data_IF_380853471733
#
_entry.id   IF_380853471733
#
_cell.length_a   1.000
_cell.length_b   1.000
_cell.length_c   1.000
_cell.angle_alpha   90.00
_cell.angle_beta   90.00
_cell.angle_gamma   90.00
#
_symmetry.space_group_name_H-M   'P 1'
#
loop_
_entity.id
_entity.type
_entity.pdbx_description
1 polymer ?
#
# COMPACT_ATOMS: atom_id res chain seq x y z
N UNK A 1 -17.76 -49.31 -20.27
CA UNK A 1 -18.56 -48.31 -20.64
C UNK A 1 -19.61 -47.96 -18.77
N UNK A 2 -18.98 -47.25 -18.46
CA UNK A 2 -20.08 -46.39 -17.64
C UNK A 2 -19.93 -44.53 -17.35
N UNK A 3 -20.57 -44.26 -18.14
CA UNK A 3 -21.02 -42.71 -17.86
C UNK A 3 -21.44 -42.19 -16.57
N UNK A 4 -19.84 -41.78 -15.56
CA UNK A 4 -20.81 -41.31 -14.20
C UNK A 4 -21.37 -39.94 -14.35
N UNK A 5 -22.53 -39.78 -14.53
CA UNK A 5 -23.58 -38.32 -14.48
C UNK A 5 -22.96 -37.42 -13.53
N UNK A 6 -21.61 -36.38 -13.67
CA UNK A 6 -21.55 -35.42 -12.41
C UNK A 6 -22.82 -34.92 -12.71
N UNK A 7 -23.65 -34.76 -11.61
CA UNK A 7 -24.68 -33.92 -11.22
C UNK A 7 -24.31 -32.05 -10.91
N UNK A 8 -24.24 -31.70 -11.99
CA UNK A 8 -24.52 -30.12 -11.83
C UNK A 8 -25.45 -29.61 -11.11
N UNK A 9 -25.43 -29.27 -9.60
CA UNK A 9 -26.73 -28.47 -8.77
C UNK A 9 -26.68 -27.18 -9.66
N UNK A 10 -27.43 -27.36 -10.52
CA UNK A 10 -27.64 -25.76 -11.35
C UNK A 10 -28.77 -25.06 -10.33
N UNK A 11 -28.00 -24.18 -9.17
CA UNK A 11 -28.81 -23.45 -8.20
C UNK A 11 -29.34 -22.61 -9.44
N UNK A 12 -30.85 -22.18 -9.42
CA UNK A 12 -31.33 -21.13 -9.83
C UNK A 12 -30.85 -20.15 -9.71
N UNK A 13 -30.59 -19.45 -10.40
CA UNK A 13 -29.73 -18.00 -10.23
C UNK A 13 -31.32 -17.05 -11.24
N UNK A 14 -32.02 -17.35 -9.87
CA UNK A 14 -33.50 -16.30 -10.73
C UNK A 14 -33.37 -15.23 -10.03
N UNK A 15 -33.21 -14.28 -11.13
CA UNK A 15 -33.15 -12.80 -10.87
C UNK A 15 -31.98 -11.83 -10.71
N UNK A 16 -30.85 -12.19 -10.86
CA UNK A 16 -29.71 -11.50 -11.13
C UNK A 16 -29.04 -10.61 -12.53
N UNK A 17 -28.79 -9.56 -12.58
CA UNK A 17 -28.54 -8.79 -13.52
C UNK A 17 -27.37 -7.73 -13.13
N UNK A 18 -26.44 -7.98 -14.13
CA UNK A 18 -24.78 -7.19 -14.16
C UNK A 18 -24.84 -5.89 -14.90
N UNK A 19 -24.88 -5.08 -14.38
CA UNK A 19 -24.78 -3.89 -15.17
C UNK A 19 -23.16 -3.50 -15.18
N UNK A 20 -22.61 -3.13 -16.56
CA UNK A 20 -21.27 -2.55 -16.75
C UNK A 20 -21.27 -1.18 -16.85
N UNK A 21 -20.59 -0.36 -16.34
CA UNK A 21 -20.21 1.59 -16.26
C UNK A 21 -18.78 1.59 -16.07
N UNK A 22 -18.83 2.99 -16.62
CA UNK A 22 -16.84 3.31 -16.49
C UNK A 22 -17.68 4.70 -16.19
N UNK A 23 -18.83 5.29 -15.08
CA UNK A 23 -19.03 6.13 -14.51
C UNK A 23 -20.27 6.02 -13.36
N UNK A 24 -20.21 5.65 -12.23
CA UNK A 24 -20.81 5.01 -11.15
C UNK A 24 -22.02 6.24 -11.16
N UNK A 25 -23.03 6.31 -11.25
CA UNK A 25 -24.20 6.94 -10.70
C UNK A 25 -24.03 7.06 -9.11
N UNK A 26 -24.83 8.08 -8.52
CA UNK A 26 -25.05 8.05 -6.78
C UNK A 26 -25.31 6.67 -6.09
N UNK A 27 -26.56 5.98 -6.84
CA UNK A 27 -26.96 4.54 -5.92
C UNK A 27 -25.81 3.96 -5.78
N UNK A 28 -25.06 3.59 -6.95
CA UNK A 28 -24.10 2.58 -7.59
C UNK A 28 -22.99 2.63 -6.49
N UNK A 29 -22.58 3.73 -6.56
CA UNK A 29 -21.50 4.80 -5.06
C UNK A 29 -22.09 4.39 -3.80
N UNK A 30 -22.97 4.46 -3.55
CA UNK A 30 -23.78 3.90 -2.19
C UNK A 30 -23.91 2.42 -1.68
N UNK A 31 -24.05 1.98 -2.94
CA UNK A 31 -23.86 0.44 -2.59
C UNK A 31 -22.70 -0.54 -3.03
N UNK A 32 -21.58 0.00 -3.82
CA UNK A 32 -20.11 -0.07 -3.38
C UNK A 32 -19.55 0.06 -1.98
N UNK A 33 -20.10 1.47 -1.65
CA UNK A 33 -19.55 1.63 0.02
C UNK A 33 -20.40 1.05 0.71
N UNK A 34 -21.29 0.82 0.85
CA UNK A 34 -22.38 -0.26 1.59
C UNK A 34 -21.39 -1.75 1.93
N UNK A 35 -21.19 -2.05 0.65
CA UNK A 35 -20.78 -3.85 0.16
C UNK A 35 -19.17 -4.06 0.83
N UNK A 36 -18.55 -2.67 0.63
CA UNK A 36 -17.40 -3.00 0.97
C UNK A 36 -17.28 -2.59 2.77
N UNK A 37 -17.60 -1.38 3.24
CA UNK A 37 -18.34 -1.57 4.84
C UNK A 37 -18.52 -3.18 5.44
N UNK A 38 -19.73 -3.53 4.86
CA UNK A 38 -20.10 -4.45 5.09
C UNK A 38 -19.10 -5.82 5.31
N UNK A 39 -18.07 -5.85 4.46
CA UNK A 39 -16.89 -6.72 3.80
C UNK A 39 -15.98 -6.50 5.13
N UNK A 40 -15.87 -5.40 5.24
CA UNK A 40 -14.22 -4.97 6.34
C UNK A 40 -15.16 -5.24 8.04
N UNK A 41 -16.43 -4.93 7.91
CA UNK A 41 -16.61 -5.16 9.06
C UNK A 41 -16.58 -6.99 9.68
N UNK A 42 -17.23 -7.58 8.39
CA UNK A 42 -17.12 -9.08 8.50
C UNK A 42 -15.75 -9.90 9.17
N UNK A 43 -14.67 -9.37 8.29
CA UNK A 43 -13.89 -10.07 7.52
C UNK A 43 -13.01 -9.52 8.70
N UNK A 44 -13.03 -7.87 9.12
CA UNK A 44 -11.54 -7.13 9.81
C UNK A 44 -10.93 -6.82 8.65
N UNK A 45 -11.33 -6.58 7.50
CA UNK A 45 -10.75 -6.14 6.25
C UNK A 45 -10.04 -4.38 6.50
N UNK A 46 -8.90 -3.72 6.48
CA UNK A 46 -8.50 -2.39 5.94
C UNK A 46 -8.35 -2.13 4.83
N UNK A 47 -8.41 -3.25 3.87
CA UNK A 47 -8.78 -2.98 2.01
C UNK A 47 -10.10 -1.79 1.96
N UNK A 48 -9.58 -0.83 0.93
CA UNK A 48 -11.31 -0.36 0.72
C UNK A 48 -11.15 -0.47 -1.01
N UNK A 49 -12.21 0.02 -1.18
CA UNK A 49 -12.53 0.11 -2.59
C UNK A 49 -12.55 1.67 -3.32
N UNK A 50 -11.08 2.34 -3.79
CA UNK A 50 -10.92 3.26 -4.62
C UNK A 50 -12.67 3.62 -5.72
N UNK A 51 -12.99 5.14 -5.17
CA UNK A 51 -13.73 5.67 -6.24
C UNK A 51 -13.80 6.07 -7.80
N UNK A 52 -12.45 5.73 -7.96
CA UNK A 52 -11.73 6.16 -9.30
C UNK A 52 -11.65 5.59 -10.16
N UNK A 53 -11.61 4.04 -9.85
CA UNK A 53 -11.53 3.00 -10.86
C UNK A 53 -12.19 3.28 -12.22
N UNK A 54 -11.11 2.81 -13.55
CA UNK A 54 -11.73 3.19 -15.27
C UNK A 54 -13.29 2.43 -15.45
N UNK A 55 -13.33 1.09 -14.88
CA UNK A 55 -14.61 -0.47 -15.06
C UNK A 55 -15.24 -0.31 -13.74
N UNK A 56 -16.15 -0.76 -13.72
CA UNK A 56 -17.18 -1.53 -12.34
C UNK A 56 -18.21 -2.10 -13.18
N UNK A 57 -18.66 -3.61 -12.76
CA UNK A 57 -19.26 -4.92 -13.11
C UNK A 57 -19.98 -4.73 -12.07
N UNK A 58 -21.43 -4.48 -11.65
CA UNK A 58 -22.43 -4.89 -10.51
C UNK A 58 -23.10 -5.61 -10.32
N UNK A 59 -23.40 -6.74 -9.92
CA UNK A 59 -24.15 -7.76 -9.78
C UNK A 59 -25.19 -7.27 -8.50
N UNK A 60 -26.60 -7.72 -8.67
CA UNK A 60 -27.90 -7.40 -8.47
C UNK A 60 -28.68 -8.58 -8.19
N UNK A 61 -28.95 -8.46 -7.45
CA UNK A 61 -29.99 -9.94 -6.93
C UNK A 61 -31.60 -9.27 -6.43
N UNK A 62 -32.29 -9.18 -7.23
CA UNK A 62 -33.92 -8.86 -7.02
C UNK A 62 -33.45 -7.38 -6.46
N UNK A 63 -32.71 -6.50 -7.32
CA UNK A 63 -32.88 -4.91 -7.18
C UNK A 63 -31.64 -4.63 -6.18
N UNK A 64 -31.38 -5.57 -5.17
CA UNK A 64 -30.20 -4.93 -4.42
C UNK A 64 -28.67 -5.54 -5.00
N UNK A 65 -27.58 -4.76 -4.72
CA UNK A 65 -26.51 -4.58 -5.08
C UNK A 65 -25.67 -6.18 -4.13
N UNK A 66 -25.67 -7.02 -4.98
CA UNK A 66 -24.48 -8.58 -4.18
C UNK A 66 -23.56 -8.60 -4.27
N UNK A 67 -22.81 -8.05 -5.16
CA UNK A 67 -21.19 -8.03 -5.56
C UNK A 67 -21.05 -6.54 -6.38
N UNK A 68 -19.66 -6.62 -6.58
CA UNK A 68 -19.58 -5.95 -7.45
C UNK A 68 -17.62 -5.97 -7.84
N UNK A 69 -17.25 -5.74 -9.17
CA UNK A 69 -15.81 -5.68 -9.32
C UNK A 69 -15.45 -4.19 -9.84
N UNK A 70 -14.26 -3.98 -9.45
CA UNK A 70 -13.64 -2.76 -10.12
C UNK A 70 -12.44 -2.99 -10.71
N UNK A 71 -12.21 -2.13 -11.92
CA UNK A 71 -11.34 -2.50 -12.71
C UNK A 71 -10.47 -1.30 -12.76
N UNK A 72 -8.77 -1.36 -12.81
CA UNK A 72 -8.31 0.04 -12.75
C UNK A 72 -6.88 0.04 -13.50
N UNK A 73 -7.43 0.10 -14.44
CA UNK A 73 -6.13 0.44 -16.18
C UNK A 73 -4.98 1.44 -15.76
N UNK A 74 -4.26 0.69 -14.32
CA UNK A 74 -2.90 1.05 -14.52
C UNK A 74 -1.79 1.31 -15.24
N UNK A 75 -1.97 0.07 -16.06
CA UNK A 75 -1.27 -0.46 -17.08
C UNK A 75 -1.68 -1.18 -17.98
N UNK A 76 -0.95 -0.78 -19.29
CA UNK A 76 -1.82 -1.39 -20.90
C UNK A 76 -1.59 -2.75 -20.77
N UNK A 77 -0.46 -3.97 -19.91
CA UNK A 77 -0.63 -4.96 -19.76
C UNK A 77 -1.54 -5.70 -18.64
N UNK A 78 -1.70 -5.05 -18.03
CA UNK A 78 -1.71 -5.31 -16.10
C UNK A 78 -2.92 -4.26 -16.19
N UNK A 79 -4.41 -4.65 -15.34
CA UNK A 79 -5.20 -4.34 -14.49
C UNK A 79 -5.67 -4.56 -12.89
N UNK A 80 -5.42 -3.81 -12.40
CA UNK A 80 -5.85 -4.05 -10.86
C UNK A 80 -7.22 -4.42 -10.69
N UNK A 81 -7.63 -5.12 -9.87
CA UNK A 81 -8.90 -5.78 -9.98
C UNK A 81 -9.51 -5.93 -8.16
N UNK A 82 -10.33 -4.76 -7.99
CA UNK A 82 -11.11 -5.35 -6.38
C UNK A 82 -11.95 -5.62 -6.46
N UNK A 83 -12.83 -6.29 -5.64
CA UNK A 83 -13.46 -7.06 -6.00
C UNK A 83 -14.49 -7.62 -4.58
N UNK A 84 -15.34 -7.38 -4.61
CA UNK A 84 -16.71 -7.59 -3.34
C UNK A 84 -17.61 -7.86 -3.33
N UNK A 85 -17.74 -9.42 -2.28
CA UNK A 85 -19.17 -9.68 -2.40
C UNK A 85 -19.73 -9.87 -0.85
N UNK A 86 -21.25 -8.90 -1.06
CA UNK A 86 -21.97 -8.67 0.63
C UNK A 86 -21.61 -10.10 1.15
N UNK A 87 -21.50 -9.98 2.48
CA UNK A 87 -21.39 -11.22 3.06
C UNK A 87 -22.61 -12.16 3.13
N UNK A 88 -23.92 -11.72 3.05
CA UNK A 88 -25.20 -12.81 2.50
C UNK A 88 -25.21 -13.04 1.40
N UNK A 89 -24.43 -12.81 0.38
CA UNK A 89 -24.62 -13.19 -1.20
C UNK A 89 -23.42 -13.80 -1.09
N UNK A 90 -22.80 -14.47 -0.22
CA UNK A 90 -21.24 -15.17 -0.81
C UNK A 90 -21.95 -16.39 -0.97
N UNK A 91 -21.01 -16.92 -1.59
CA UNK A 91 -20.91 -18.77 -2.17
C UNK A 91 -22.55 -18.88 -3.18
N UNK A 92 -23.12 -18.18 -3.73
CA UNK A 92 -24.03 -18.23 -4.78
C UNK A 92 -22.90 -18.12 -6.57
N UNK A 93 -21.71 -18.04 -6.33
CA UNK A 93 -21.26 -17.58 -7.67
C UNK A 93 -20.98 -16.71 -7.85
N UNK A 94 -21.32 -15.42 -7.74
CA UNK A 94 -21.56 -14.06 -8.10
C UNK A 94 -20.51 -13.30 -8.38
N UNK A 95 -19.02 -13.50 -7.29
CA UNK A 95 -17.71 -13.45 -8.09
C UNK A 95 -17.00 -13.71 -9.40
N UNK A 96 -17.60 -15.46 -9.87
CA UNK A 96 -17.19 -16.26 -10.74
C UNK A 96 -18.04 -15.31 -12.02
N UNK A 97 -18.94 -14.96 -11.85
CA UNK A 97 -19.77 -14.68 -12.67
C UNK A 97 -19.38 -12.61 -13.35
N UNK A 98 -19.20 -11.90 -12.59
CA UNK A 98 -18.47 -10.64 -12.49
C UNK A 98 -16.96 -11.21 -12.83
N UNK A 99 -16.28 -11.91 -12.81
CA UNK A 99 -15.14 -12.49 -13.14
C UNK A 99 -15.54 -12.82 -14.91
N UNK A 100 -15.75 -13.79 -15.26
CA UNK A 100 -15.86 -14.09 -16.84
C UNK A 100 -16.47 -12.98 -17.46
N UNK A 101 -17.46 -11.54 -17.09
CA UNK A 101 -17.67 -10.85 -17.79
C UNK A 101 -16.57 -9.66 -18.20
N UNK A 102 -15.83 -9.48 -16.76
CA UNK A 102 -14.27 -9.02 -17.14
C UNK A 102 -13.09 -9.55 -17.86
N UNK A 103 -13.09 -10.73 -17.86
CA UNK A 103 -12.19 -11.61 -18.67
C UNK A 103 -12.81 -11.43 -20.61
N UNK A 104 -13.95 -11.49 -20.42
CA UNK A 104 -14.83 -11.67 -22.01
C UNK A 104 -14.47 -9.84 -22.62
N UNK A 105 -14.59 -9.04 -21.39
CA UNK A 105 -14.12 -7.81 -22.14
C UNK A 105 -12.70 -7.18 -22.58
N UNK A 106 -12.01 -8.11 -21.34
CA UNK A 106 -10.24 -7.90 -21.84
C UNK A 106 -9.80 -8.50 -22.63
N UNK A 107 -10.17 -9.88 -23.21
CA UNK A 107 -10.11 -10.15 -24.21
C UNK A 107 -9.98 -9.36 -25.57
N UNK A 108 -11.06 -8.77 -25.78
CA UNK A 108 -11.04 -7.59 -27.06
C UNK A 108 -10.03 -6.52 -27.03
N UNK A 109 -9.86 -6.59 -25.50
CA UNK A 109 -8.58 -5.05 -25.12
C UNK A 109 -7.40 -5.95 -25.31
N UNK A 110 -6.41 -6.83 -25.85
CA UNK A 110 -5.49 -7.52 -25.51
C UNK A 110 -5.46 -8.21 -24.83
N UNK A 111 -6.15 -8.96 -23.80
CA UNK A 111 -6.00 -9.55 -22.38
C UNK A 111 -5.17 -9.44 -21.76
N UNK A 112 -4.96 -8.05 -21.15
CA UNK A 112 -3.97 -7.91 -20.23
C UNK A 112 -4.19 -8.68 -18.79
N UNK A 113 -3.25 -8.62 -18.04
CA UNK A 113 -3.30 -9.72 -16.72
C UNK A 113 -4.42 -9.30 -15.93
N UNK A 114 -4.89 -9.70 -15.02
CA UNK A 114 -5.78 -9.22 -13.94
C UNK A 114 -5.33 -9.68 -12.68
N UNK A 115 -4.92 -8.36 -11.61
CA UNK A 115 -4.21 -8.71 -10.70
C UNK A 115 -5.34 -8.03 -9.75
N UNK A 116 -5.17 -8.78 -8.99
CA UNK A 116 -6.50 -9.23 -7.25
C UNK A 116 -5.51 -8.66 -6.66
N UNK A 117 -6.04 -7.53 -5.46
CA UNK A 117 -5.75 -6.62 -4.55
C UNK A 117 -6.23 -7.40 -3.03
N UNK A 118 -5.84 -7.82 -2.29
CA UNK A 118 -6.06 -7.97 -1.15
C UNK A 118 -5.11 -7.70 0.36
N UNK A 119 -5.95 -7.81 1.22
CA UNK A 119 -5.35 -7.81 2.52
C UNK A 119 -5.06 -8.62 3.03
N UNK A 120 -5.15 -10.08 2.28
CA UNK A 120 -5.14 -11.57 3.35
C UNK A 120 -5.97 -12.32 3.97
N UNK A 121 -6.73 -11.19 5.03
CA UNK A 121 -7.64 -11.35 6.27
C UNK A 121 -8.98 -12.24 5.58
N UNK A 122 -9.51 -12.40 4.81
CA UNK A 122 -10.54 -12.93 3.72
C UNK A 122 -10.30 -14.32 3.52
N UNK A 123 -10.55 -15.71 4.75
CA UNK A 123 -10.97 -16.67 4.07
C UNK A 123 -10.81 -17.06 2.61
N UNK A 124 -12.36 -16.44 2.54
CA UNK A 124 -13.16 -17.02 1.24
C UNK A 124 -12.65 -16.23 0.13
N UNK A 125 -11.71 -15.21 -0.04
CA UNK A 125 -11.35 -14.68 -1.01
C UNK A 125 -10.00 -15.31 -1.15
N UNK A 126 -9.09 -15.54 -0.48
CA UNK A 126 -8.09 -16.50 -0.40
C UNK A 126 -7.93 -17.93 -0.83
N UNK A 127 -9.28 -18.03 -0.51
CA UNK A 127 -9.59 -19.70 -1.15
C UNK A 127 -10.12 -19.63 -2.62
N UNK A 128 -10.41 -18.45 -3.27
CA UNK A 128 -10.90 -18.00 -4.81
C UNK A 128 -9.85 -17.81 -5.47
N UNK A 129 -8.81 -17.23 -4.79
CA UNK A 129 -7.36 -17.23 -5.50
C UNK A 129 -7.05 -18.03 -5.66
N UNK A 130 -6.53 -19.24 -4.99
CA UNK A 130 -6.22 -20.31 -4.41
C UNK A 130 -6.75 -21.10 -6.14
N UNK A 131 -8.44 -21.23 -6.11
CA UNK A 131 -9.03 -22.03 -7.17
C UNK A 131 -8.49 -20.99 -8.32
N UNK A 132 -8.74 -20.12 -8.99
CA UNK A 132 -8.01 -19.61 -9.71
C UNK A 132 -6.30 -19.54 -9.83
N UNK A 133 -6.10 -20.38 -8.80
CA UNK A 133 -4.10 -20.58 -9.12
C UNK A 133 -3.41 -19.26 -9.54
N UNK A 134 -4.43 -18.13 -8.70
CA UNK A 134 -3.42 -16.85 -8.96
C UNK A 134 -1.71 -16.92 -8.12
N UNK A 135 -1.21 -16.37 -8.68
CA UNK A 135 0.78 -16.06 -8.31
C UNK A 135 0.46 -14.68 -7.51
N UNK A 136 1.10 -15.05 -6.47
CA UNK A 136 1.62 -13.59 -5.64
C UNK A 136 2.62 -12.86 -6.08
N UNK A 137 2.46 -12.08 -6.79
CA UNK A 137 2.83 -10.77 -7.62
C UNK A 137 4.15 -10.23 -6.85
N UNK A 138 3.34 -9.31 -5.94
CA UNK A 138 3.78 -8.47 -5.00
C UNK A 138 3.21 -7.87 -3.98
N UNK A 139 3.74 -7.74 -2.81
CA UNK A 139 3.15 -6.95 -1.56
C UNK A 139 3.58 -6.10 -1.56
N UNK A 140 2.71 -4.99 -0.61
CA UNK A 140 3.20 -3.28 -0.30
C UNK A 140 2.16 -3.26 1.49
N UNK A 141 3.70 -3.04 2.30
CA UNK A 141 3.31 -2.93 3.47
C UNK A 141 2.89 -1.44 3.53
N UNK A 142 1.68 -1.36 4.45
CA UNK A 142 1.31 -0.34 5.50
C UNK A 142 2.10 -0.08 6.92
N UNK A 143 2.93 0.76 7.21
CA UNK A 143 3.87 1.09 8.23
C UNK A 143 3.41 1.99 9.08
N UNK A 144 3.77 2.11 10.13
CA UNK A 144 3.32 3.02 11.48
C UNK A 144 4.05 2.97 12.43
N UNK A 145 4.33 4.32 12.95
CA UNK A 145 4.96 4.73 14.33
C UNK A 145 4.26 5.50 15.16
N UNK A 146 3.98 4.83 16.09
CA UNK A 146 3.47 6.01 17.18
C UNK A 146 4.67 6.84 17.98
N UNK A 147 4.60 8.28 17.68
CA UNK A 147 5.22 9.24 18.51
C UNK A 147 4.78 9.17 19.90
N UNK A 148 5.74 8.68 20.83
CA UNK A 148 5.51 9.19 22.17
C UNK A 148 4.56 9.95 22.59
N UNK A 149 3.55 10.31 23.43
CA UNK A 149 3.37 11.59 24.29
C UNK A 149 4.30 12.31 25.26
N UNK A 150 4.90 13.63 24.82
CA UNK A 150 5.86 14.12 24.87
C UNK A 150 5.21 14.42 26.80
N UNK A 151 6.47 13.42 27.43
CA UNK A 151 6.32 13.38 29.18
C UNK A 151 6.35 12.09 29.87
N UNK A 152 7.12 11.03 29.05
CA UNK A 152 7.17 9.82 29.07
C UNK A 152 8.97 9.31 28.48
N UNK A 153 9.46 9.98 29.68
CA UNK A 153 10.82 9.57 30.04
C UNK A 153 11.65 8.04 29.28
N UNK A 154 12.15 7.91 28.45
CA UNK A 154 12.55 6.22 28.13
C UNK A 154 13.21 6.02 29.09
N UNK A 155 12.20 4.96 30.04
CA UNK A 155 13.12 4.33 30.85
C UNK A 155 14.02 2.93 30.21
N UNK A 156 14.98 2.91 29.76
CA UNK A 156 15.91 2.34 29.42
C UNK A 156 15.95 1.20 30.24
N UNK A 157 15.19 -0.06 29.96
CA UNK A 157 15.17 -1.39 30.24
C UNK A 157 13.97 -2.42 30.87
N UNK A 158 13.60 -2.73 29.27
CA UNK A 158 12.45 -3.69 29.60
C UNK A 158 12.82 -4.75 28.29
N UNK A 159 13.80 -5.72 28.94
CA UNK A 159 13.57 -7.25 27.80
C UNK A 159 12.42 -7.63 27.10
N UNK A 160 11.98 -7.19 25.90
CA UNK A 160 11.21 -8.19 25.28
C UNK A 160 11.77 -9.65 24.91
N UNK A 161 11.56 -10.89 25.66
CA UNK A 161 11.71 -12.16 25.25
C UNK A 161 11.23 -12.49 23.84
N UNK A 162 12.66 -12.44 22.84
CA UNK A 162 12.87 -12.93 21.69
C UNK A 162 12.17 -14.40 21.51
N UNK A 163 11.46 -14.48 20.49
CA UNK A 163 10.94 -15.26 19.88
C UNK A 163 12.34 -15.67 18.77
N UNK A 164 13.18 -16.76 18.63
CA UNK A 164 14.03 -16.68 17.64
C UNK A 164 14.27 -16.90 16.55
N UNK A 165 15.09 -16.37 15.68
CA UNK A 165 15.50 -16.28 14.39
C UNK A 165 16.45 -16.41 14.39
N UNK A 166 17.51 -17.23 13.30
CA UNK A 166 18.59 -17.56 13.56
C UNK A 166 19.94 -16.94 12.92
N UNK A 167 21.02 -16.66 13.34
CA UNK A 167 22.32 -16.31 13.76
C UNK A 167 22.53 -15.50 12.45
N UNK A 168 22.66 -14.14 12.81
CA UNK A 168 23.68 -13.58 11.60
C UNK A 168 24.47 -12.69 12.72
N UNK A 169 25.58 -12.10 12.73
CA UNK A 169 26.72 -11.73 13.54
C UNK A 169 26.36 -10.49 13.46
N UNK A 170 26.56 -9.28 14.53
CA UNK A 170 26.42 -8.07 14.74
C UNK A 170 27.44 -7.12 14.27
N UNK A 171 27.34 -6.65 12.64
CA UNK A 171 28.35 -6.05 12.22
C UNK A 171 28.43 -5.08 13.30
N UNK A 172 29.61 -5.37 14.02
CA UNK A 172 30.15 -4.29 15.28
C UNK A 172 30.76 -3.08 14.71
N UNK A 173 30.55 -2.27 13.73
CA UNK A 173 31.63 -1.02 13.55
C UNK A 173 30.86 0.18 13.03
N UNK A 174 29.18 0.71 13.13
CA UNK A 174 29.07 1.61 13.28
C UNK A 174 28.32 2.61 14.30
N UNK A 175 29.06 2.61 15.31
CA UNK A 175 28.27 3.52 16.54
C UNK A 175 28.81 4.57 17.08
N UNK A 176 30.00 5.47 16.45
CA UNK A 176 30.86 6.31 16.60
C UNK A 176 30.69 7.12 15.68
N UNK A 177 29.79 7.50 14.71
CA UNK A 177 29.12 8.78 13.91
C UNK A 177 27.69 9.16 13.83
N UNK A 178 27.18 8.54 15.42
CA UNK A 178 25.92 9.11 15.37
C UNK A 178 25.58 10.50 15.90
N UNK A 179 26.28 11.32 16.64
CA UNK A 179 26.25 12.57 16.87
C UNK A 179 26.15 13.88 15.80
N UNK A 180 26.18 13.33 14.15
CA UNK A 180 25.77 15.07 13.36
C UNK A 180 24.71 14.76 13.25
N UNK A 181 24.14 16.29 13.66
CA UNK A 181 22.68 16.51 13.14
C UNK A 181 23.14 17.14 11.74
N UNK A 182 21.63 16.91 11.19
CA UNK A 182 21.62 17.08 9.77
C UNK A 182 20.81 18.49 9.34
N UNK A 183 21.01 19.44 8.96
CA UNK A 183 20.89 20.86 8.54
C UNK A 183 19.42 20.48 7.53
N UNK A 184 18.31 20.73 8.20
CA UNK A 184 17.18 20.19 7.72
C UNK A 184 16.03 21.51 7.47
N UNK A 185 15.82 21.51 6.36
CA UNK A 185 14.96 22.51 5.70
C UNK A 185 13.40 22.04 5.47
N UNK A 186 12.46 22.61 5.66
CA UNK A 186 11.23 22.65 5.40
C UNK A 186 10.36 23.67 4.23
N UNK A 187 9.83 23.08 3.28
CA UNK A 187 9.23 23.78 2.72
C UNK A 187 8.25 23.24 2.11
N UNK A 188 6.96 24.67 2.30
CA UNK A 188 5.83 24.32 1.87
C UNK A 188 5.42 24.04 0.39
N UNK A 189 4.81 23.08 0.12
CA UNK A 189 4.28 22.66 -1.42
C UNK A 189 2.83 22.59 -2.25
N UNK A 190 1.97 23.01 -3.07
CA UNK A 190 0.76 22.43 -3.22
C UNK A 190 0.22 21.03 -2.37
N UNK A 191 1.42 20.21 -2.77
CA UNK A 191 1.10 18.87 -2.35
C UNK A 191 1.59 18.46 -0.80
N UNK A 192 2.04 19.25 -0.24
CA UNK A 192 1.83 18.95 1.47
C UNK A 192 3.78 19.40 1.47
N UNK A 193 4.37 19.19 2.29
CA UNK A 193 5.25 19.86 2.78
C UNK A 193 6.70 18.82 2.35
N UNK A 194 7.76 19.71 1.73
CA UNK A 194 8.68 18.96 1.31
C UNK A 194 10.06 18.74 2.80
N UNK A 195 10.36 18.12 2.98
CA UNK A 195 11.51 18.19 3.74
C UNK A 195 12.88 17.65 3.31
N UNK A 196 13.85 18.24 3.50
CA UNK A 196 15.43 18.18 2.62
C UNK A 196 16.27 18.05 4.00
N UNK A 197 17.35 17.29 3.81
CA UNK A 197 18.49 17.85 4.66
C UNK A 197 19.50 17.54 3.85
N UNK A 198 21.03 18.21 4.73
CA UNK A 198 22.17 18.63 4.14
C UNK A 198 23.25 18.31 5.17
N UNK A 199 24.52 17.43 5.13
CA UNK A 199 25.51 17.37 5.81
C UNK A 199 25.92 18.39 6.10
N UNK A 200 25.88 19.34 7.26
CA UNK A 200 26.94 20.26 8.16
C UNK A 200 28.22 20.20 7.48
N UNK A 201 28.37 21.52 6.78
CA UNK A 201 29.49 22.37 6.41
C UNK A 201 29.99 21.66 5.05
N UNK A 202 29.21 20.80 4.31
CA UNK A 202 29.27 20.21 3.03
C UNK A 202 28.93 21.54 2.01
N UNK A 203 29.87 22.20 1.78
CA UNK A 203 29.58 23.85 0.89
C UNK A 203 30.00 23.09 -0.29
N UNK A 204 30.00 21.42 -0.70
CA UNK A 204 29.88 21.42 -2.29
C UNK A 204 28.85 21.85 -2.77
N UNK A 205 29.42 22.66 -4.45
CA UNK A 205 28.41 23.26 -5.08
C UNK A 205 27.85 22.13 -5.77
N UNK A 206 26.64 22.05 -5.60
CA UNK A 206 25.32 20.73 -6.94
C UNK A 206 26.16 20.89 -8.22
N UNK A 207 27.29 19.55 -8.79
CA UNK A 207 28.30 19.45 -9.58
C UNK A 207 26.44 18.96 -10.39
N UNK A 208 26.48 20.38 -11.40
CA UNK A 208 25.38 20.39 -12.63
C UNK A 208 25.44 18.96 -13.10
N UNK A 209 25.63 17.89 -12.86
CA UNK A 209 25.84 16.40 -13.89
C UNK A 209 24.86 15.70 -12.85
N UNK A 210 23.73 16.05 -12.78
CA UNK A 210 22.85 15.48 -12.83
C UNK A 210 22.15 14.37 -13.62
N UNK A 211 21.79 13.31 -13.55
CA UNK A 211 21.69 12.49 -14.24
C UNK A 211 20.02 12.69 -14.76
N UNK A 212 19.99 13.23 -15.93
CA UNK A 212 18.68 13.37 -16.30
C UNK A 212 17.81 11.84 -16.09
N UNK A 213 17.47 11.28 -15.47
CA UNK A 213 16.34 10.40 -15.41
C UNK A 213 15.00 10.55 -15.65
N UNK A 214 14.27 9.66 -16.55
CA UNK A 214 13.15 10.89 -17.15
C UNK A 214 11.93 10.52 -15.73
N UNK A 215 12.42 10.60 -14.87
CA UNK A 215 11.05 10.28 -13.93
C UNK A 215 11.40 11.87 -12.91
N UNK A 216 10.45 12.74 -13.68
CA UNK A 216 9.99 14.02 -13.08
C UNK A 216 9.54 13.98 -11.71
N UNK A 217 9.53 13.05 -10.90
CA UNK A 217 9.55 12.59 -9.48
C UNK A 217 10.53 12.60 -8.28
N UNK A 218 11.67 12.79 -8.57
CA UNK A 218 13.06 12.78 -7.70
C UNK A 218 12.85 13.67 -6.28
N UNK A 219 12.37 13.86 -5.32
CA UNK A 219 12.48 14.22 -4.54
C UNK A 219 13.72 15.42 -3.89
N UNK A 220 15.03 14.55 -4.20
CA UNK A 220 16.20 15.37 -3.97
C UNK A 220 16.78 16.37 -5.02
N UNK A 221 16.42 16.13 -6.43
CA UNK A 221 16.68 16.86 -7.89
C UNK A 221 16.28 18.48 -7.40
N UNK A 222 15.29 18.70 -6.50
CA UNK A 222 14.98 20.09 -6.33
C UNK A 222 15.18 21.19 -6.06
N UNK A 223 16.62 20.02 -5.37
CA UNK A 223 17.00 21.16 -3.74
C UNK A 223 18.54 21.02 -3.89
N UNK A 224 19.30 21.78 -4.14
CA UNK A 224 20.59 21.93 -4.52
C UNK A 224 21.33 21.41 -3.28
N UNK A 225 22.31 20.84 -2.90
CA UNK A 225 22.85 20.00 -1.91
C UNK A 225 21.94 19.22 -1.04
N UNK A 226 20.92 18.88 -1.15
CA UNK A 226 20.59 18.18 0.07
C UNK A 226 21.01 16.43 -0.50
N UNK A 227 21.17 15.66 0.57
CA UNK A 227 21.65 14.57 0.76
C UNK A 227 20.33 13.65 0.79
N UNK A 228 19.42 13.67 1.75
CA UNK A 228 18.24 13.19 1.84
C UNK A 228 17.06 14.23 1.65
N UNK A 229 15.71 13.16 1.35
CA UNK A 229 14.53 14.15 1.05
C UNK A 229 14.04 13.44 1.55
N UNK A 230 12.34 14.03 1.87
CA UNK A 230 10.95 12.94 1.82
C UNK A 230 10.03 14.30 1.56
N UNK A 231 8.35 13.93 1.38
CA UNK A 231 7.18 14.51 1.45
C UNK A 231 6.67 14.01 2.61
N UNK A 232 5.43 15.01 3.01
CA UNK A 232 4.54 14.86 4.03
C UNK A 232 3.04 15.74 3.72
N UNK A 233 2.34 14.61 4.03
CA UNK A 233 1.15 14.96 4.25
C UNK A 233 0.35 15.21 5.39
N UNK A 234 -0.23 15.97 6.09
CA UNK A 234 -0.79 16.20 7.20
C UNK A 234 -1.90 16.34 6.92
N UNK A 235 -2.85 15.25 8.45
CA UNK A 235 -4.09 15.43 8.30
C UNK A 235 -3.94 15.46 9.98
N UNK A 236 -4.26 16.48 10.60
CA UNK A 236 -4.83 16.41 12.16
C UNK A 236 -3.35 15.93 13.23
N UNK A 237 -3.78 14.95 13.63
CA UNK A 237 -2.30 14.71 14.74
C UNK A 237 -1.25 13.75 14.01
N UNK A 238 -1.93 12.87 12.55
CA UNK A 238 -1.25 12.26 11.69
C UNK A 238 0.01 12.64 10.54
N UNK A 239 0.62 11.91 9.89
CA UNK A 239 1.64 12.62 8.85
C UNK A 239 1.66 10.98 8.00
N UNK A 240 1.51 11.37 6.65
CA UNK A 240 1.87 10.50 5.74
C UNK A 240 2.93 11.04 5.07
N UNK A 241 3.82 10.00 5.18
CA UNK A 241 5.47 10.09 4.84
C UNK A 241 5.77 9.47 3.52
N UNK A 242 5.93 10.22 2.66
CA UNK A 242 6.05 9.40 1.19
C UNK A 242 7.19 10.12 0.30
N UNK A 243 8.01 9.40 -0.96
CA UNK A 243 9.28 9.57 -1.60
C UNK A 243 10.17 10.15 -0.67
N UNK A 244 10.71 9.26 0.45
CA UNK A 244 11.94 9.33 0.90
C UNK A 244 12.56 8.93 0.00
N UNK A 245 14.09 9.51 0.11
CA UNK A 245 15.32 9.09 -0.68
C UNK A 245 16.36 9.78 -0.11
N UNK A 246 17.26 9.09 -0.54
CA UNK A 246 18.77 9.22 -0.60
C UNK A 246 19.54 9.81 -1.80
N UNK A 247 20.38 10.55 -1.91
CA UNK A 247 21.30 10.70 -3.22
C UNK A 247 21.98 9.61 -3.25
N UNK A 248 21.86 8.98 -4.88
CA UNK A 248 22.43 7.36 -4.67
C UNK A 248 24.72 7.54 -4.78
N UNK A 249 25.02 8.25 -4.54
CA UNK A 249 26.43 8.77 -4.09
C UNK A 249 26.56 8.61 -2.47
N UNK A 250 25.48 8.84 -1.82
CA UNK A 250 25.44 9.51 -0.59
C UNK A 250 24.87 7.63 0.14
N UNK A 251 23.95 7.02 -0.29
CA UNK A 251 23.10 6.01 0.22
C UNK A 251 23.98 4.91 0.72
N UNK A 252 23.74 4.25 2.29
CA UNK A 252 24.40 3.30 3.14
C UNK A 252 26.07 3.92 4.01
N UNK A 253 25.42 5.04 4.11
CA UNK A 253 25.83 6.03 5.11
C UNK A 253 25.11 6.45 6.43
N UNK A 254 24.25 5.76 6.62
CA UNK A 254 23.30 6.17 7.71
C UNK A 254 22.58 7.07 7.72
N UNK A 255 22.62 7.73 6.39
CA UNK A 255 22.07 9.32 6.81
C UNK A 255 20.29 9.32 6.14
N UNK A 256 19.51 8.57 5.63
CA UNK A 256 18.19 8.35 6.23
C UNK A 256 17.79 7.88 7.48
N UNK A 257 18.14 7.59 8.18
CA UNK A 257 17.84 6.75 9.37
C UNK A 257 18.56 8.08 10.77
N UNK A 258 19.32 8.59 10.62
CA UNK A 258 19.82 10.05 11.28
C UNK A 258 18.81 10.82 10.40
N UNK A 259 18.14 11.35 9.62
CA UNK A 259 17.11 12.22 9.16
C UNK A 259 15.89 11.77 9.63
N UNK A 260 14.87 10.49 9.50
CA UNK A 260 14.10 9.89 10.12
C UNK A 260 14.02 10.19 12.03
N UNK A 261 14.85 9.70 12.49
CA UNK A 261 15.15 10.44 13.38
C UNK A 261 14.89 11.82 14.30
N UNK A 262 15.51 12.93 13.32
CA UNK A 262 15.31 14.19 13.77
C UNK A 262 14.12 14.31 12.75
N UNK A 263 13.46 13.94 12.24
CA UNK A 263 12.03 14.35 11.88
C UNK A 263 11.14 13.98 12.38
N UNK A 264 10.82 12.58 13.54
CA UNK A 264 10.08 12.30 14.16
C UNK A 264 10.38 12.68 15.35
N UNK A 265 11.12 13.70 16.02
CA UNK A 265 11.32 15.17 17.05
C UNK A 265 10.86 15.61 16.13
N UNK A 266 11.05 16.25 15.25
CA UNK A 266 10.31 17.41 14.97
C UNK A 266 8.56 17.45 14.55
N UNK A 267 8.58 16.66 14.15
CA UNK A 267 6.72 16.06 13.95
C UNK A 267 6.27 15.75 15.40
N UNK A 268 6.90 14.85 16.58
CA UNK A 268 6.56 15.41 18.04
C UNK A 268 6.32 16.23 18.38
N UNK A 269 7.32 17.64 18.13
CA UNK A 269 7.37 18.90 18.81
C UNK A 269 5.95 19.85 18.20
N UNK A 270 5.49 19.40 17.08
CA UNK A 270 4.48 20.13 16.02
C UNK A 270 3.27 18.78 16.08
N UNK A 271 3.15 18.38 17.75
CA UNK A 271 1.82 17.64 17.87
C UNK A 271 1.40 16.69 17.12
N UNK A 272 2.35 15.80 16.29
CA UNK A 272 1.80 14.64 15.65
C UNK A 272 2.06 13.45 16.51
N UNK A 273 1.16 12.20 16.12
CA UNK A 273 1.01 11.57 17.10
C UNK A 273 1.32 10.17 16.62
N UNK A 274 0.74 10.07 15.08
CA UNK A 274 1.52 9.02 14.43
C UNK A 274 2.12 9.62 13.29
N UNK A 275 2.91 8.37 12.33
CA UNK A 275 3.46 8.54 10.99
C UNK A 275 2.69 7.48 10.68
N UNK A 276 2.69 7.32 9.89
CA UNK A 276 2.26 6.76 8.23
C UNK A 276 2.96 6.51 7.10
N UNK A 277 3.30 5.23 6.10
CA UNK A 277 3.62 5.13 5.55
C UNK A 277 3.69 4.04 4.57
N UNK A 278 3.78 4.03 3.17
CA UNK A 278 3.67 2.87 2.05
C UNK A 278 5.13 2.02 1.88
N UNK A 279 4.75 1.01 1.61
CA UNK A 279 6.60 0.76 0.85
C UNK A 279 6.23 -0.77 0.62
N UNK A 280 7.03 -1.24 -0.23
CA UNK A 280 6.99 -2.24 -1.16
C UNK A 280 7.95 -3.47 -0.49
N UNK A 281 7.05 -4.43 -0.52
CA UNK A 281 7.72 -5.96 0.03
C UNK A 281 9.37 -5.90 -0.58
N UNK A 282 9.22 -5.44 -1.55
CA UNK A 282 10.32 -5.54 -2.34
C UNK A 282 11.10 -5.08 -1.87
N UNK A 283 11.27 -3.71 -1.81
CA UNK A 283 11.91 -2.91 -1.13
C UNK A 283 12.84 -3.09 0.28
N UNK A 284 13.39 -4.17 0.36
CA UNK A 284 13.94 -4.80 1.29
C UNK A 284 14.85 -3.15 2.25
N UNK A 285 15.89 -3.05 1.52
CA UNK A 285 16.54 -1.50 2.45
C UNK A 285 15.84 -1.06 3.27
N UNK A 286 14.66 -0.28 2.17
CA UNK A 286 13.49 0.62 3.27
C UNK A 286 13.13 0.32 4.29
N UNK A 287 12.37 -1.32 3.93
CA UNK A 287 12.06 -2.27 5.40
C UNK A 287 12.19 -2.40 6.54
N UNK A 288 14.24 -2.46 6.48
CA UNK A 288 15.29 -2.42 7.82
C UNK A 288 15.37 -1.13 8.29
N UNK A 289 15.07 -0.20 7.30
CA UNK A 289 15.52 1.12 7.74
C UNK A 289 14.05 1.19 8.72
N UNK A 290 12.88 1.60 8.11
CA UNK A 290 12.02 1.89 9.19
C UNK A 290 11.56 0.97 10.39
N UNK A 291 12.20 -0.81 9.89
CA UNK A 291 11.83 -1.25 11.20
C UNK A 291 12.59 -1.16 12.11
N UNK A 292 14.24 -0.74 11.98
CA UNK A 292 15.15 -0.29 12.80
C UNK A 292 14.71 0.89 13.27
N UNK A 293 13.99 2.02 12.43
CA UNK A 293 13.87 3.49 13.00
C UNK A 293 12.36 3.34 14.15
N UNK A 294 11.85 2.04 14.02
CA UNK A 294 10.63 1.68 15.12
C UNK A 294 9.07 1.79 14.42
N UNK A 295 9.16 1.81 13.03
CA UNK A 295 7.82 1.72 12.48
C UNK A 295 7.65 -0.04 12.30
N UNK A 296 6.34 -0.23 12.79
CA UNK A 296 6.08 -1.55 12.64
C UNK A 296 4.89 -1.76 11.66
N UNK A 297 4.57 -3.05 10.85
CA UNK A 297 3.65 -3.27 9.51
C UNK A 297 1.94 -3.33 10.74
N UNK A 298 1.01 -2.63 9.94
CA UNK A 298 -0.36 -2.28 10.37
C UNK A 298 -0.92 -3.14 9.27
N UNK A 299 -0.80 -2.94 8.16
CA UNK A 299 -1.48 -3.32 7.06
C UNK A 299 -0.88 -3.87 5.81
N UNK A 300 -1.04 -5.29 5.28
CA UNK A 300 -0.42 -5.72 4.15
C UNK A 300 -1.13 -6.23 3.05
N UNK A 301 -1.08 -5.04 1.47
CA UNK A 301 -1.96 -5.46 0.66
C UNK A 301 -0.82 -6.30 -0.66
N UNK A 302 -1.64 -7.13 -1.23
CA UNK A 302 -0.84 -8.77 -1.61
C UNK A 302 -1.76 -8.53 -2.94
N UNK A 303 -1.38 -8.49 -3.99
CA UNK A 303 -1.49 -8.55 -5.25
C UNK A 303 -1.18 -9.65 -5.79
N UNK A 304 -2.44 -10.62 -6.47
CA UNK A 304 -2.12 -11.60 -7.25
C UNK A 304 -2.70 -11.61 -8.56
N UNK A 305 -1.68 -11.92 -9.46
CA UNK A 305 -1.99 -12.06 -10.81
C UNK A 305 -2.88 -13.69 -11.36
N UNK A 306 -3.80 -13.37 -12.37
CA UNK A 306 -4.73 -14.58 -12.49
C UNK A 306 -4.40 -14.20 -14.76
#
# INVERSE_FOLDING_TARGET
MNMTHMNTTHTNITHTNITHTTTLSRKEQEDIHRITALCRLADGLSLSCPGDGDEYWILEEDTTAAAFLAVYKTEVTMWECCAFTHPDFRRKGYFSLLLEQVCRYSEALGEPELCFVTDNKCPAAMAVLRELEAELWNEEYMMEYDVPAAGTAYESGTSVSQASLPDTEPDTELDTELDMELDMDIHTTPEGLLICARIPGDNSPADGNGVTSSDTNSGTDNVPGACVACRLSLNGTSAYLYSLETVPALRRRGLAGRFLAQLIRHLERKGIRRICLQVSGSNEPALRLYRKTGFRITETLSYYLY
#
